data_IF_044297323658
#
_entry.id   IF_044297323658
#
_cell.length_a   1.000
_cell.length_b   1.000
_cell.length_c   1.000
_cell.angle_alpha   90.00
_cell.angle_beta   90.00
_cell.angle_gamma   90.00
#
_symmetry.space_group_name_H-M   'P 1'
#
loop_
_entity.id
_entity.type
_entity.pdbx_description
1 polymer ?
#
# COMPACT_ATOMS: atom_id res chain seq x y z
N UNK A 1 21.37 -77.04 -50.08
CA UNK A 1 20.65 -76.41 -48.97
C UNK A 1 21.63 -75.87 -47.87
N UNK A 2 22.62 -74.95 -47.97
CA UNK A 2 23.40 -74.43 -46.84
C UNK A 2 22.46 -73.55 -45.32
N UNK A 3 22.42 -74.40 -43.92
CA UNK A 3 21.93 -74.23 -42.62
C UNK A 3 22.75 -72.93 -42.70
N UNK A 4 22.17 -72.15 -41.71
CA UNK A 4 22.68 -70.52 -41.64
C UNK A 4 23.13 -71.04 -40.85
N UNK A 5 24.37 -70.21 -39.65
CA UNK A 5 24.77 -70.05 -38.34
C UNK A 5 24.26 -69.40 -37.87
N UNK A 6 23.68 -68.99 -36.67
CA UNK A 6 23.09 -68.32 -35.39
C UNK A 6 24.20 -67.97 -34.95
N UNK A 7 24.00 -66.49 -34.90
CA UNK A 7 25.08 -65.29 -34.01
C UNK A 7 24.52 -65.25 -32.81
N UNK A 8 25.88 -66.06 -31.85
CA UNK A 8 25.17 -65.96 -30.29
C UNK A 8 25.80 -64.65 -29.48
N UNK A 9 24.84 -64.09 -29.33
CA UNK A 9 24.82 -62.39 -28.63
C UNK A 9 25.64 -62.90 -27.31
N UNK A 10 25.96 -62.69 -26.44
CA UNK A 10 26.77 -62.66 -25.03
C UNK A 10 25.84 -61.38 -24.70
N UNK A 11 24.77 -62.40 -23.91
CA UNK A 11 23.90 -61.34 -22.68
C UNK A 11 24.38 -60.54 -21.57
N UNK A 12 24.51 -59.61 -21.27
CA UNK A 12 24.70 -58.06 -20.46
C UNK A 12 24.55 -59.09 -19.06
N UNK A 13 25.36 -59.37 -17.94
CA UNK A 13 25.14 -60.29 -17.03
C UNK A 13 24.82 -58.84 -16.09
N UNK A 14 23.73 -59.27 -15.96
CA UNK A 14 22.83 -58.14 -15.00
C UNK A 14 23.22 -58.29 -13.32
N UNK A 15 23.52 -59.28 -13.36
CA UNK A 15 23.88 -59.72 -11.78
C UNK A 15 25.08 -59.40 -11.20
N UNK A 16 25.90 -59.52 -12.33
CA UNK A 16 27.42 -58.54 -11.89
C UNK A 16 27.09 -57.04 -11.61
N UNK A 17 26.64 -56.43 -12.74
CA UNK A 17 26.42 -55.21 -12.44
C UNK A 17 25.40 -54.72 -11.28
N UNK A 18 24.23 -55.06 -10.83
CA UNK A 18 23.35 -55.02 -9.81
C UNK A 18 24.54 -55.57 -8.33
N UNK A 19 25.40 -56.64 -8.16
CA UNK A 19 25.83 -56.29 -7.40
C UNK A 19 27.21 -55.29 -7.31
N UNK A 20 27.92 -54.72 -8.30
CA UNK A 20 28.66 -53.35 -8.14
C UNK A 20 27.76 -52.12 -7.84
N UNK A 21 26.97 -52.23 -8.19
CA UNK A 21 25.96 -50.97 -7.80
C UNK A 21 25.68 -51.07 -6.46
N UNK A 22 25.47 -52.32 -6.05
CA UNK A 22 25.01 -52.27 -4.95
C UNK A 22 26.44 -52.15 -3.65
N UNK A 23 27.55 -52.12 -4.21
CA UNK A 23 29.18 -52.01 -3.45
C UNK A 23 29.10 -50.41 -2.78
N UNK A 24 28.74 -49.60 -4.73
CA UNK A 24 29.02 -48.53 -4.97
C UNK A 24 28.30 -47.56 -3.81
N UNK A 25 27.17 -47.73 -3.82
CA UNK A 25 25.77 -47.49 -3.23
C UNK A 25 26.69 -47.37 -1.48
N UNK A 26 27.14 -48.61 -0.96
CA UNK A 26 27.74 -48.68 0.48
C UNK A 26 28.99 -47.67 0.78
N UNK A 27 29.98 -47.79 -0.33
CA UNK A 27 31.28 -47.02 -0.61
C UNK A 27 30.18 -45.67 -0.30
N UNK A 28 29.77 -44.97 -1.36
CA UNK A 28 28.97 -43.86 -0.99
C UNK A 28 28.38 -43.39 0.46
N UNK A 29 27.86 -44.51 1.08
CA UNK A 29 26.84 -44.21 2.32
C UNK A 29 27.54 -44.07 3.47
N UNK A 30 28.98 -44.68 3.02
CA UNK A 30 30.21 -44.66 4.36
C UNK A 30 31.42 -43.47 3.80
N UNK A 31 31.51 -42.82 3.10
CA UNK A 31 32.06 -41.53 2.35
C UNK A 31 32.18 -40.64 3.57
N UNK A 32 30.49 -40.29 3.18
CA UNK A 32 31.00 -39.12 4.54
C UNK A 32 30.74 -39.11 5.76
N UNK A 33 30.84 -40.80 6.36
CA UNK A 33 30.69 -40.80 7.59
C UNK A 33 32.05 -41.16 8.25
N UNK A 34 33.35 -41.66 7.34
CA UNK A 34 34.49 -41.57 7.69
C UNK A 34 34.94 -40.06 7.55
N UNK A 35 34.01 -39.21 6.41
CA UNK A 35 34.67 -37.32 6.34
C UNK A 35 34.49 -37.30 7.79
N UNK A 36 33.38 -37.14 8.30
CA UNK A 36 32.60 -36.60 9.17
C UNK A 36 33.81 -37.29 10.88
N UNK A 37 33.89 -38.46 11.06
CA UNK A 37 34.65 -38.79 11.95
C UNK A 37 36.26 -38.42 12.07
N UNK A 38 36.75 -38.02 10.54
CA UNK A 38 38.40 -37.03 10.25
C UNK A 38 37.99 -35.98 10.70
N UNK A 39 37.02 -35.39 10.74
CA UNK A 39 36.38 -33.89 11.10
C UNK A 39 36.56 -33.61 12.26
N UNK A 40 35.92 -34.50 12.69
CA UNK A 40 35.80 -34.81 14.79
C UNK A 40 37.28 -34.63 15.49
N UNK A 41 37.95 -35.71 14.91
CA UNK A 41 39.23 -35.56 15.01
C UNK A 41 40.27 -34.29 15.03
N UNK A 42 40.12 -33.72 13.73
CA UNK A 42 40.77 -32.44 13.52
C UNK A 42 40.35 -31.72 14.49
N UNK A 43 38.97 -31.56 14.50
CA UNK A 43 38.69 -30.41 15.78
C UNK A 43 39.44 -30.41 17.33
N UNK A 44 39.08 -31.94 17.52
CA UNK A 44 39.97 -32.25 18.66
C UNK A 44 41.34 -32.34 18.97
N UNK A 45 41.98 -32.24 17.58
CA UNK A 45 43.57 -31.50 17.72
C UNK A 45 43.97 -30.06 17.99
N UNK A 46 42.76 -29.23 17.19
CA UNK A 46 42.99 -27.99 17.30
C UNK A 46 42.77 -27.64 18.74
N UNK A 47 41.89 -28.21 19.22
CA UNK A 47 41.39 -28.06 20.72
C UNK A 47 42.41 -28.01 21.37
N UNK A 48 43.17 -28.99 21.61
CA UNK A 48 44.60 -29.52 22.18
C UNK A 48 45.57 -28.79 21.94
N UNK A 49 45.87 -28.19 20.76
CA UNK A 49 47.21 -27.42 20.48
C UNK A 49 46.64 -26.29 20.94
N UNK A 50 45.16 -25.69 20.88
CA UNK A 50 45.19 -24.33 21.75
C UNK A 50 45.17 -24.21 22.84
N UNK A 51 44.80 -25.24 24.05
CA UNK A 51 44.86 -25.44 25.33
C UNK A 51 46.66 -25.62 25.64
N UNK A 52 46.93 -26.49 25.03
CA UNK A 52 48.93 -26.30 25.16
C UNK A 52 49.54 -24.90 24.88
N UNK A 53 48.81 -23.99 23.62
CA UNK A 53 49.52 -22.52 23.50
C UNK A 53 49.01 -21.92 24.84
N UNK A 54 47.88 -22.15 25.71
CA UNK A 54 47.32 -20.90 26.94
C UNK A 54 48.55 -21.66 27.69
N UNK A 55 48.69 -22.56 28.39
CA UNK A 55 49.50 -23.32 29.49
C UNK A 55 50.65 -22.30 29.21
N UNK A 56 51.26 -22.26 27.56
CA UNK A 56 52.30 -21.09 27.85
C UNK A 56 52.53 -19.91 27.67
N UNK A 57 51.83 -19.50 27.30
CA UNK A 57 51.68 -17.88 27.75
C UNK A 57 50.78 -17.07 28.86
N UNK A 58 51.73 -17.40 29.86
CA UNK A 58 51.12 -16.44 31.72
C UNK A 58 51.42 -15.54 31.40
N UNK A 59 50.36 -14.18 30.81
CA UNK A 59 50.22 -12.51 31.18
C UNK A 59 48.82 -12.83 30.87
N UNK A 60 48.03 -11.83 32.16
CA UNK A 60 47.09 -11.33 31.75
C UNK A 60 46.46 -9.50 31.08
N UNK A 61 46.10 -10.01 30.12
CA UNK A 61 44.69 -8.80 29.67
C UNK A 61 43.71 -9.03 29.19
N UNK A 62 42.39 -8.60 29.46
CA UNK A 62 41.30 -9.05 29.40
C UNK A 62 40.59 -8.16 27.75
N UNK A 63 40.87 -8.37 26.38
CA UNK A 63 40.32 -8.19 25.17
C UNK A 63 38.75 -8.95 25.39
N UNK A 64 37.56 -8.36 25.38
CA UNK A 64 36.40 -9.00 25.01
C UNK A 64 36.85 -9.95 23.97
N UNK A 65 36.24 -11.19 24.42
CA UNK A 65 36.55 -12.68 23.36
C UNK A 65 34.84 -11.74 22.73
N UNK A 66 34.99 -11.28 21.16
CA UNK A 66 33.82 -11.21 20.68
C UNK A 66 33.52 -12.93 19.74
N UNK A 67 32.32 -13.16 19.97
CA UNK A 67 32.06 -14.27 19.37
C UNK A 67 32.72 -14.65 18.08
N UNK A 68 32.64 -15.85 17.38
CA UNK A 68 33.17 -15.69 16.22
C UNK A 68 32.45 -15.49 14.96
N UNK A 69 32.46 -14.33 14.17
CA UNK A 69 31.77 -13.61 13.64
C UNK A 69 31.36 -14.44 12.50
N UNK A 70 29.67 -14.69 12.72
CA UNK A 70 28.65 -15.52 11.99
C UNK A 70 28.71 -15.05 10.77
N UNK A 71 29.59 -16.02 9.94
CA UNK A 71 29.55 -15.12 8.52
C UNK A 71 28.55 -13.87 7.85
N UNK A 72 29.13 -12.77 7.50
CA UNK A 72 28.13 -11.89 7.51
C UNK A 72 27.54 -12.46 6.60
N UNK A 73 25.80 -12.31 6.67
CA UNK A 73 24.88 -12.67 5.42
C UNK A 73 25.15 -11.66 4.33
N UNK A 74 26.34 -11.72 3.42
CA UNK A 74 26.11 -10.61 2.75
C UNK A 74 25.22 -9.89 1.95
N UNK A 75 24.32 -10.71 1.58
CA UNK A 75 22.76 -10.47 1.00
C UNK A 75 21.47 -10.77 1.77
N UNK A 76 20.07 -10.20 1.44
CA UNK A 76 18.99 -10.40 2.25
C UNK A 76 18.53 -11.86 1.88
N UNK A 77 18.88 -11.87 0.89
CA UNK A 77 18.57 -13.19 0.05
C UNK A 77 19.48 -13.91 -0.50
N UNK A 78 19.48 -15.12 -0.18
CA UNK A 78 20.69 -16.41 -1.28
C UNK A 78 20.34 -16.37 -2.19
N UNK A 79 21.30 -16.30 -3.29
CA UNK A 79 21.62 -16.39 -4.71
C UNK A 79 20.77 -17.96 -5.04
N UNK A 80 20.72 -18.83 -4.58
CA UNK A 80 19.66 -19.50 -4.91
C UNK A 80 18.36 -19.03 -4.70
N UNK A 81 17.87 -18.68 -4.20
CA UNK A 81 16.61 -18.39 -3.87
C UNK A 81 16.17 -17.00 -4.65
N UNK A 82 17.14 -16.29 -4.70
CA UNK A 82 16.92 -15.05 -6.39
C UNK A 82 17.23 -15.91 -7.19
N UNK A 83 17.72 -16.42 -7.51
CA UNK A 83 17.61 -17.43 -9.14
C UNK A 83 16.51 -17.97 -9.42
N UNK A 84 15.64 -18.33 -8.38
CA UNK A 84 14.53 -19.26 -8.37
C UNK A 84 13.34 -18.15 -8.24
N UNK A 85 13.28 -17.00 -7.90
CA UNK A 85 12.30 -15.82 -8.13
C UNK A 85 11.88 -15.44 -9.59
N UNK A 86 13.35 -15.46 -9.98
CA UNK A 86 13.46 -14.76 -11.70
C UNK A 86 11.99 -15.56 -12.40
N UNK A 87 11.46 -17.00 -11.98
CA UNK A 87 11.12 -18.33 -12.66
C UNK A 87 9.75 -17.95 -12.32
N UNK A 88 9.49 -17.25 -11.16
CA UNK A 88 8.21 -17.01 -10.83
C UNK A 88 7.84 -15.56 -9.59
N UNK A 89 8.24 -14.29 -10.42
CA UNK A 89 7.87 -12.99 -10.15
C UNK A 89 6.55 -12.62 -9.06
N UNK A 90 6.81 -11.79 -8.61
CA UNK A 90 5.92 -11.00 -8.02
C UNK A 90 5.05 -10.36 -8.95
N UNK A 91 3.70 -11.00 -9.57
CA UNK A 91 2.49 -10.03 -10.30
C UNK A 91 1.58 -9.55 -9.49
N UNK A 92 0.98 -8.71 -9.28
CA UNK A 92 -0.63 -7.89 -9.24
C UNK A 92 -1.08 -8.70 -9.96
N UNK A 93 -1.93 -9.46 -9.01
CA UNK A 93 -3.11 -10.44 -9.37
C UNK A 93 -3.88 -9.60 -10.29
N UNK A 94 -4.16 -10.10 -11.74
CA UNK A 94 -4.96 -9.72 -12.73
C UNK A 94 -5.65 -11.27 -13.05
N UNK A 95 -7.28 -10.77 -13.37
CA UNK A 95 -7.93 -12.08 -13.85
C UNK A 95 -7.34 -12.86 -14.51
N UNK A 96 -6.32 -12.79 -15.08
CA UNK A 96 -5.61 -13.59 -16.69
C UNK A 96 -5.04 -14.77 -15.86
N UNK A 97 -4.45 -14.50 -14.95
CA UNK A 97 -3.50 -14.84 -14.08
C UNK A 97 -3.37 -15.58 -12.94
N UNK A 98 -3.13 -16.50 -12.26
CA UNK A 98 -3.34 -17.33 -10.87
C UNK A 98 -1.97 -16.86 -10.48
N UNK A 99 -1.84 -15.43 -9.17
CA UNK A 99 -0.69 -15.40 -8.79
C UNK A 99 -0.21 -15.95 -7.98
N UNK A 100 1.02 -15.78 -7.43
CA UNK A 100 1.86 -16.74 -6.36
C UNK A 100 0.97 -17.42 -5.39
N UNK A 101 1.48 -18.38 -4.66
CA UNK A 101 0.72 -19.45 -3.78
C UNK A 101 0.24 -17.93 -2.67
N UNK A 102 -0.66 -18.05 -1.49
CA UNK A 102 -1.07 -16.92 -0.35
C UNK A 102 0.55 -17.34 0.53
N UNK A 103 0.81 -19.07 0.50
CA UNK A 103 2.07 -18.65 1.20
C UNK A 103 3.05 -18.36 1.00
N UNK A 104 3.82 -18.28 -0.27
CA UNK A 104 4.70 -17.99 -1.12
C UNK A 104 4.75 -16.16 -0.82
N UNK A 105 3.30 -15.96 -1.42
CA UNK A 105 3.28 -14.42 -1.06
C UNK A 105 3.73 -13.79 0.45
N UNK A 106 2.99 -14.39 1.79
CA UNK A 106 3.03 -14.15 2.86
C UNK A 106 4.85 -14.18 3.13
N UNK A 107 5.80 -15.34 2.71
CA UNK A 107 6.83 -15.78 2.88
C UNK A 107 7.27 -14.28 2.20
N UNK A 108 7.37 -13.90 1.19
CA UNK A 108 8.11 -12.87 0.37
C UNK A 108 7.70 -11.53 1.05
N UNK A 109 6.54 -11.26 1.67
CA UNK A 109 6.13 -10.11 2.58
C UNK A 109 7.22 -10.49 3.93
N UNK A 110 7.18 -11.35 4.32
CA UNK A 110 7.91 -10.91 5.49
C UNK A 110 9.55 -10.82 5.13
N UNK A 111 10.31 -11.44 4.36
CA UNK A 111 11.26 -11.06 4.28
C UNK A 111 11.87 -9.87 3.94
N UNK A 112 11.04 -9.12 2.79
CA UNK A 112 10.90 -7.55 2.46
C UNK A 112 10.49 -6.77 3.64
N UNK A 113 10.41 -7.27 4.58
CA UNK A 113 9.80 -6.47 5.84
C UNK A 113 11.29 -6.76 6.92
N UNK A 114 11.82 -7.61 6.82
CA UNK A 114 12.75 -7.52 7.90
C UNK A 114 13.90 -7.19 6.79
N UNK A 115 14.09 -7.38 6.06
CA UNK A 115 15.31 -6.75 4.97
C UNK A 115 15.36 -5.20 5.01
N UNK A 116 14.26 -4.56 5.07
CA UNK A 116 13.87 -3.16 5.70
C UNK A 116 13.91 -2.85 7.01
N UNK A 117 13.83 -3.72 8.08
CA UNK A 117 13.99 -3.45 9.03
C UNK A 117 15.46 -3.67 9.68
N UNK A 118 16.39 -4.19 9.29
CA UNK A 118 17.83 -3.98 8.73
C UNK A 118 18.51 -2.69 8.43
N UNK A 119 17.47 -2.36 6.97
CA UNK A 119 18.07 -1.30 6.07
C UNK A 119 17.56 0.21 7.11
N UNK A 120 16.35 0.43 7.72
CA UNK A 120 15.96 1.52 8.61
C UNK A 120 16.20 1.40 9.92
N UNK A 121 17.41 0.17 10.49
CA UNK A 121 17.32 0.09 11.89
C UNK A 121 16.34 0.58 12.84
N UNK A 122 15.27 -0.31 12.57
CA UNK A 122 14.21 -0.70 13.65
C UNK A 122 13.95 -1.79 14.55
N UNK A 123 13.76 -0.80 15.79
CA UNK A 123 13.70 -1.52 16.90
C UNK A 123 12.82 -2.79 17.19
N UNK A 124 12.82 -3.54 17.21
CA UNK A 124 11.50 -4.62 17.45
C UNK A 124 10.21 -4.27 18.46
N UNK A 125 10.90 -3.13 19.01
CA UNK A 125 9.73 -1.82 20.09
C UNK A 125 9.19 -1.05 19.43
N UNK A 126 9.62 -0.88 18.48
CA UNK A 126 9.73 0.79 17.23
C UNK A 126 9.62 0.30 15.82
N UNK A 127 8.46 -0.45 15.23
CA UNK A 127 8.89 -1.09 14.01
C UNK A 127 8.29 0.08 12.89
N UNK A 128 8.04 1.57 13.15
CA UNK A 128 7.89 2.52 12.28
C UNK A 128 8.72 3.04 11.51
N UNK A 129 10.20 3.31 11.59
CA UNK A 129 10.97 3.30 10.81
C UNK A 129 11.12 2.62 9.48
N UNK A 130 10.79 1.46 9.42
CA UNK A 130 10.88 0.06 8.64
C UNK A 130 9.74 0.89 8.36
N UNK A 131 8.24 0.70 8.58
CA UNK A 131 7.00 1.16 7.79
C UNK A 131 7.05 2.43 6.81
N UNK A 132 7.43 3.81 7.60
CA UNK A 132 7.93 4.99 6.82
C UNK A 132 8.82 4.78 5.70
N UNK A 133 9.66 3.90 5.78
CA UNK A 133 11.04 3.57 4.74
C UNK A 133 10.16 3.00 3.55
N UNK A 134 9.40 2.08 3.73
CA UNK A 134 8.93 1.44 2.57
C UNK A 134 7.69 2.17 2.25
N UNK A 135 7.23 2.96 2.58
CA UNK A 135 6.14 3.91 2.15
C UNK A 135 6.74 4.63 1.37
N UNK A 136 7.91 5.53 1.88
CA UNK A 136 8.67 6.23 1.05
C UNK A 136 9.70 5.70 -0.15
N UNK A 137 9.96 4.24 -0.01
CA UNK A 137 10.26 3.94 -1.03
C UNK A 137 8.92 3.46 -2.06
N UNK A 138 8.35 3.19 -2.04
CA UNK A 138 7.40 3.15 -3.01
C UNK A 138 6.81 4.04 -3.45
N UNK A 139 6.81 5.87 -2.64
CA UNK A 139 6.37 6.91 -3.16
C UNK A 139 7.20 7.04 -4.31
N UNK A 140 8.78 6.96 -3.88
CA UNK A 140 9.85 7.43 -4.85
C UNK A 140 10.33 6.25 -6.18
N UNK A 141 9.86 5.25 -6.01
CA UNK A 141 10.25 4.06 -6.95
C UNK A 141 9.36 3.36 -8.12
N UNK A 142 8.01 3.32 -7.23
CA UNK A 142 6.64 3.34 -7.76
C UNK A 142 6.41 4.10 -9.25
N UNK A 143 5.76 3.60 -9.84
CA UNK A 143 5.08 4.81 -11.26
C UNK A 143 3.57 5.04 -10.73
N UNK A 144 3.12 6.30 -11.02
CA UNK A 144 1.48 6.60 -10.92
C UNK A 144 0.52 5.53 -11.24
N UNK A 145 1.15 5.16 -12.49
CA UNK A 145 0.46 3.87 -13.19
C UNK A 145 0.23 2.63 -12.24
N UNK A 146 1.42 2.45 -11.71
CA UNK A 146 1.55 0.51 -10.69
C UNK A 146 0.59 1.01 -9.72
N UNK A 147 0.85 2.32 -8.85
CA UNK A 147 0.32 2.67 -7.59
C UNK A 147 -1.61 2.59 -8.26
N UNK A 148 -1.59 3.41 -9.03
CA UNK A 148 -3.87 3.55 -9.22
C UNK A 148 -3.71 2.36 -9.07
N UNK A 149 -3.39 1.74 -10.55
CA UNK A 149 -4.06 -0.31 -10.22
C UNK A 149 -3.69 -0.83 -9.24
N UNK A 150 -2.54 -0.87 -7.97
CA UNK A 150 -2.73 -1.56 -6.84
C UNK A 150 -3.74 -1.11 -5.96
N UNK A 151 -3.65 -0.06 -5.54
CA UNK A 151 -4.37 0.88 -4.65
C UNK A 151 -5.99 0.76 -5.21
N UNK A 152 -6.11 1.06 -6.39
CA UNK A 152 -8.03 0.54 -7.01
C UNK A 152 -8.20 -1.00 -6.63
N UNK A 153 -7.78 -1.77 -6.34
CA UNK A 153 -7.67 -3.33 -6.22
C UNK A 153 -7.88 -3.48 -4.48
N UNK A 154 -6.89 -2.63 -3.76
CA UNK A 154 -6.61 -3.09 -2.20
C UNK A 154 -7.96 -2.65 -1.91
N UNK A 155 -8.62 -3.06 -0.93
CA UNK A 155 -9.68 -2.59 0.13
C UNK A 155 -9.11 -2.16 0.93
N UNK A 156 -7.94 -2.30 1.80
CA UNK A 156 -7.30 -1.38 2.71
C UNK A 156 -7.31 0.27 2.31
N UNK A 157 -6.48 -0.03 1.25
CA UNK A 157 -5.88 1.35 0.46
C UNK A 157 -7.43 2.46 0.17
N UNK A 158 -8.29 1.49 -0.51
CA UNK A 158 -9.80 2.68 -0.69
C UNK A 158 -10.27 3.09 0.67
N UNK A 159 -10.03 2.04 1.94
CA UNK A 159 -10.86 2.66 3.17
C UNK A 159 -9.91 4.14 3.50
N UNK A 160 -8.41 3.90 3.36
CA UNK A 160 -7.77 5.10 3.31
C UNK A 160 -8.02 6.13 2.46
N UNK A 161 -8.18 6.20 1.70
CA UNK A 161 -8.69 7.26 0.33
C UNK A 161 -10.29 7.50 1.08
N UNK A 162 -11.20 7.02 1.40
CA UNK A 162 -12.37 7.26 1.88
C UNK A 162 -11.74 8.22 3.34
N UNK A 163 -10.97 8.10 4.03
CA UNK A 163 -11.06 9.14 5.23
C UNK A 163 -10.60 10.01 4.45
N UNK A 164 -9.75 10.27 4.02
CA UNK A 164 -8.71 11.43 3.36
C UNK A 164 -10.20 12.48 2.63
N UNK A 165 -10.59 12.00 1.98
CA UNK A 165 -11.56 12.27 1.03
C UNK A 165 -12.92 12.59 2.10
N UNK A 166 -13.30 12.01 3.11
CA UNK A 166 -13.85 12.54 3.63
C UNK A 166 -13.64 13.87 4.68
N UNK A 167 -12.78 13.70 5.29
CA UNK A 167 -12.10 15.40 6.31
C UNK A 167 -11.90 16.24 5.22
N UNK A 168 -11.27 16.08 4.23
CA UNK A 168 -11.25 17.32 2.65
C UNK A 168 -12.40 17.70 2.74
N UNK A 169 -13.78 16.52 2.35
CA UNK A 169 -14.70 17.36 2.34
C UNK A 169 -15.62 17.80 3.18
N UNK A 170 -15.60 17.48 4.46
CA UNK A 170 -16.20 18.43 5.39
C UNK A 170 -15.41 19.27 5.77
N UNK A 171 -13.93 19.33 5.86
CA UNK A 171 -13.05 21.07 5.65
C UNK A 171 -13.78 21.46 4.61
N UNK A 172 -14.14 21.53 2.99
CA UNK A 172 -14.65 22.30 2.38
C UNK A 172 -15.73 22.58 2.69
N UNK A 173 -16.45 22.15 3.06
CA UNK A 173 -18.18 22.24 3.40
C UNK A 173 -18.13 23.39 4.38
N UNK A 174 -17.10 23.45 5.42
CA UNK A 174 -16.78 24.70 6.59
C UNK A 174 -16.37 25.77 5.75
N UNK A 175 -15.01 25.22 4.53
CA UNK A 175 -14.60 26.72 4.34
C UNK A 175 -15.03 27.64 3.51
N UNK A 176 -14.35 28.80 3.42
CA UNK A 176 -15.18 29.96 2.73
C UNK A 176 -14.96 29.91 1.30
N UNK A 177 -14.32 29.03 0.81
CA UNK A 177 -15.15 28.72 -1.13
C UNK A 177 -15.99 28.41 -1.05
N UNK A 178 -16.80 27.49 0.05
CA UNK A 178 -18.17 26.81 -0.25
C UNK A 178 -18.63 27.67 0.30
N UNK A 179 -18.54 28.93 1.19
CA UNK A 179 -19.39 29.80 1.76
C UNK A 179 -19.68 30.62 0.20
N UNK A 180 -18.88 31.19 0.08
CA UNK A 180 -18.81 32.16 -1.69
C UNK A 180 -19.04 31.30 -2.70
N UNK A 181 -19.14 30.00 -2.96
CA UNK A 181 -19.96 29.01 -3.80
C UNK A 181 -21.58 29.26 -3.37
N UNK A 182 -22.02 29.00 -2.83
CA UNK A 182 -23.39 29.04 -1.68
C UNK A 182 -23.77 30.26 -1.89
N UNK A 183 -23.16 31.15 -1.91
CA UNK A 183 -23.63 33.06 -2.10
C UNK A 183 -23.65 32.95 -3.61
N UNK A 184 -22.66 32.26 -4.41
CA UNK A 184 -22.98 32.87 -5.92
C UNK A 184 -23.52 31.74 -6.70
N UNK A 185 -24.34 30.57 -5.88
CA UNK A 185 -25.54 29.98 -5.94
C UNK A 185 -26.79 30.62 -6.01
N UNK A 186 -27.01 31.13 -5.08
CA UNK A 186 -28.13 32.27 -4.43
C UNK A 186 -28.23 33.08 -5.32
N UNK A 187 -27.23 34.29 -5.97
CA UNK A 187 -27.22 35.08 -6.63
C UNK A 187 -27.05 34.78 -7.95
N UNK A 188 -27.32 33.45 -8.56
CA UNK A 188 -27.03 32.82 -9.41
C UNK A 188 -28.58 33.40 -10.56
N UNK A 189 -28.32 34.39 -11.84
CA UNK A 189 -29.57 33.91 -12.77
C UNK A 189 -30.31 35.85 -11.83
N UNK A 190 -30.16 36.10 -10.58
CA UNK A 190 -31.17 36.71 -9.84
C UNK A 190 -30.79 36.38 -8.54
N UNK A 191 -31.72 36.94 -7.15
CA UNK A 191 -31.24 36.30 -5.96
C UNK A 191 -32.77 35.19 -6.45
N UNK A 192 -32.08 34.41 -5.66
CA UNK A 192 -33.22 33.20 -5.42
C UNK A 192 -33.85 32.79 -4.11
N UNK A 193 -35.17 32.98 -4.41
CA UNK A 193 -36.01 32.37 -3.30
C UNK A 193 -35.61 31.30 -2.79
N UNK A 194 -36.03 31.31 -1.17
CA UNK A 194 -35.64 30.12 -0.39
C UNK A 194 -36.34 28.94 -0.50
N UNK A 195 -37.42 28.78 -1.19
CA UNK A 195 -37.65 27.27 -1.59
C UNK A 195 -36.88 27.26 -3.05
N UNK A 196 -36.65 27.77 -3.60
CA UNK A 196 -35.52 27.34 -5.16
C UNK A 196 -34.50 27.27 -4.39
N UNK A 197 -34.01 27.91 -4.03
CA UNK A 197 -32.03 27.64 -3.05
C UNK A 197 -32.52 26.28 -2.68
N UNK A 198 -33.35 26.26 -1.55
CA UNK A 198 -33.78 24.98 -0.62
C UNK A 198 -33.89 23.31 -2.23
N UNK A 199 -34.59 23.87 -2.92
CA UNK A 199 -34.75 23.26 -4.06
C UNK A 199 -33.47 22.62 -4.99
N UNK A 200 -32.76 23.75 -5.24
CA UNK A 200 -31.65 23.30 -5.93
C UNK A 200 -30.19 22.40 -5.21
N UNK A 201 -30.25 22.89 -3.82
CA UNK A 201 -29.40 22.13 -2.93
C UNK A 201 -29.76 21.17 -2.66
N UNK A 202 -31.24 20.17 -2.84
CA UNK A 202 -31.46 19.10 -2.54
C UNK A 202 -30.88 18.54 -3.90
N UNK A 203 -31.07 18.57 -5.34
CA UNK A 203 -30.56 18.07 -6.22
C UNK A 203 -29.26 18.24 -6.70
N UNK A 204 -28.62 19.16 -6.25
CA UNK A 204 -27.10 18.82 -5.66
C UNK A 204 -26.37 18.38 -5.30
N UNK A 205 -27.37 17.72 -4.17
CA UNK A 205 -26.38 16.94 -3.03
C UNK A 205 -27.36 15.65 -2.46
N UNK A 206 -28.33 15.55 -3.19
CA UNK A 206 -29.08 14.28 -2.98
C UNK A 206 -29.80 13.46 -3.90
N UNK A 207 -29.91 12.28 -4.08
CA UNK A 207 -30.41 11.74 -4.62
C UNK A 207 -31.76 10.48 -3.96
N UNK A 208 -32.68 9.75 -4.48
CA UNK A 208 -33.20 8.92 -4.21
C UNK A 208 -32.46 7.86 -3.42
N UNK A 209 -33.02 7.40 -2.45
CA UNK A 209 -32.03 6.22 -1.77
C UNK A 209 -32.76 5.17 -2.31
N UNK A 210 -31.63 4.15 -2.55
CA UNK A 210 -32.25 3.01 -3.08
C UNK A 210 -32.46 1.75 -2.43
N UNK A 211 -32.53 1.90 -1.31
CA UNK A 211 -32.92 1.09 -0.03
C UNK A 211 -33.93 1.24 0.82
N UNK A 212 -34.59 2.15 0.48
CA UNK A 212 -36.22 2.30 0.70
C UNK A 212 -35.73 2.99 2.30
N UNK A 213 -34.95 3.01 3.26
CA UNK A 213 -34.68 3.45 4.29
C UNK A 213 -34.99 4.76 4.72
N UNK A 214 -35.32 5.61 3.92
CA UNK A 214 -35.07 6.99 3.80
C UNK A 214 -35.21 7.46 2.92
N UNK A 215 -36.59 8.72 2.16
CA UNK A 215 -36.93 9.36 1.06
C UNK A 215 -35.83 9.96 0.02
N UNK A 216 -34.23 10.01 0.59
CA UNK A 216 -33.39 10.67 0.32
C UNK A 216 -32.11 10.82 0.87
N UNK A 217 -30.94 10.35 0.05
CA UNK A 217 -29.68 9.76 0.75
C UNK A 217 -28.66 10.85 -0.19
N UNK A 218 -27.52 11.35 0.84
CA UNK A 218 -26.64 11.91 0.03
C UNK A 218 -25.91 11.37 -1.80
N UNK A 219 -26.05 12.03 -2.29
CA UNK A 219 -24.99 11.66 -3.67
C UNK A 219 -23.68 11.08 -2.98
N UNK A 220 -23.21 10.08 -3.64
CA UNK A 220 -21.97 9.55 -3.32
C UNK A 220 -21.08 8.75 -4.43
N UNK A 221 -19.78 9.41 -4.55
CA UNK A 221 -19.17 8.90 -5.06
C UNK A 221 -17.72 7.80 -4.38
N UNK A 222 -17.77 6.43 -5.19
CA UNK A 222 -17.03 5.96 -4.52
C UNK A 222 -17.12 5.35 -2.77
N UNK A 223 -18.43 5.60 -2.74
CA UNK A 223 -19.04 5.63 -1.41
C UNK A 223 -18.67 6.83 -0.18
N UNK A 224 -17.74 7.51 -0.92
CA UNK A 224 -17.73 9.07 -0.25
C UNK A 224 -19.12 10.27 -0.41
N UNK A 225 -19.35 10.76 0.61
CA UNK A 225 -20.42 11.78 0.21
C UNK A 225 -19.67 13.45 -0.35
N UNK A 226 -20.52 13.64 -1.32
CA UNK A 226 -19.70 14.72 -2.37
C UNK A 226 -20.36 16.29 -1.62
N UNK A 227 -19.31 16.87 -1.54
CA UNK A 227 -19.73 18.43 -0.79
C UNK A 227 -20.87 19.01 -1.18
N UNK A 228 -22.02 19.46 0.18
CA UNK A 228 -22.79 20.00 -0.41
C UNK A 228 -22.63 21.82 -0.35
N UNK A 229 -23.27 22.16 -0.70
CA UNK A 229 -23.84 23.61 -0.56
C UNK A 229 -24.09 24.05 0.93
N UNK A 230 -23.99 25.10 1.40
CA UNK A 230 -24.54 25.77 2.73
C UNK A 230 -25.79 25.80 2.61
N UNK A 231 -26.41 25.17 4.00
CA UNK A 231 -28.11 24.79 4.42
C UNK A 231 -28.22 26.26 4.26
N UNK A 232 -29.94 26.70 3.91
CA UNK A 232 -30.44 28.06 3.43
C UNK A 232 -30.06 28.70 4.74
N UNK A 233 -30.66 28.14 6.16
CA UNK A 233 -30.75 28.73 7.25
C UNK A 233 -29.30 29.69 7.81
N UNK A 234 -27.95 28.93 7.59
CA UNK A 234 -26.57 29.05 7.29
C UNK A 234 -26.13 30.51 6.36
N UNK A 235 -26.76 30.45 5.56
CA UNK A 235 -26.67 31.22 4.38
C UNK A 235 -27.34 32.39 4.26
N UNK A 236 -28.47 32.40 4.72
CA UNK A 236 -29.45 33.89 5.13
C UNK A 236 -28.80 34.01 6.70
N UNK A 237 -28.34 33.65 7.33
CA UNK A 237 -27.82 34.64 8.67
C UNK A 237 -26.77 35.04 7.98
N UNK A 238 -25.60 34.36 7.04
CA UNK A 238 -24.19 34.98 6.86
C UNK A 238 -24.80 36.17 5.76
N UNK A 239 -25.90 36.15 4.69
CA UNK A 239 -26.11 37.10 4.12
C UNK A 239 -26.88 38.39 4.74
N UNK A 240 -27.24 37.76 6.35
CA UNK A 240 -27.78 38.94 6.94
C UNK A 240 -26.75 40.30 7.48
N UNK A 241 -25.79 39.25 7.55
CA UNK A 241 -24.42 39.97 8.34
C UNK A 241 -23.67 40.46 7.35
N UNK A 242 -23.89 40.50 6.25
CA UNK A 242 -23.12 41.44 5.43
C UNK A 242 -23.95 42.59 5.58
N UNK A 243 -23.68 43.83 5.80
CA UNK A 243 -23.74 45.25 5.93
C UNK A 243 -23.48 46.23 4.51
N UNK A 244 -25.04 45.87 3.48
CA UNK A 244 -24.94 46.54 2.12
C UNK A 244 -24.88 47.84 2.40
N UNK A 245 -25.07 48.71 3.47
CA UNK A 245 -25.25 49.71 3.71
C UNK A 245 -26.94 50.30 3.84
N UNK A 246 -27.47 51.56 3.67
CA UNK A 246 -28.45 52.31 3.78
C UNK A 246 -29.17 52.40 1.79
N UNK A 247 -29.81 51.29 2.31
CA UNK A 247 -30.59 51.22 0.35
C UNK A 247 -31.82 52.47 0.34
N UNK A 248 -31.40 53.25 -0.61
CA UNK A 248 -32.80 54.13 -1.20
C UNK A 248 -32.95 53.71 -2.11
N UNK A 249 -34.60 54.12 -1.74
CA UNK A 249 -35.95 53.94 -2.91
C UNK A 249 -35.72 54.50 -4.39
N UNK A 250 -35.71 54.24 -5.74
CA UNK A 250 -35.33 54.58 -6.65
C UNK A 250 -36.57 55.99 -6.80
N UNK A 251 -37.90 54.79 -6.43
CA UNK A 251 -39.33 55.47 -6.58
C UNK A 251 -39.29 56.64 -5.88
N UNK A 252 -38.67 57.10 -4.45
CA UNK A 252 -39.10 57.59 -3.41
C UNK A 252 -37.93 58.47 -3.21
N UNK A 253 -36.63 58.76 -4.26
CA UNK A 253 -36.01 59.65 -4.30
C UNK A 253 -35.21 60.29 -5.33
N UNK A 254 -35.57 59.39 -6.37
CA UNK A 254 -35.05 59.80 -7.82
C UNK A 254 -36.46 59.68 -8.59
N UNK A 255 -37.55 59.71 -8.17
CA UNK A 255 -38.60 59.66 -9.08
C UNK A 255 -39.98 60.52 -8.47
N UNK A 256 -39.34 61.73 -7.97
CA UNK A 256 -40.05 62.57 -6.96
C UNK A 256 -41.31 63.55 -7.52
N UNK A 257 -40.88 63.59 -8.64
CA UNK A 257 -41.56 64.79 -10.18
C UNK A 257 -42.06 64.25 -10.97
N UNK A 258 -42.21 62.55 -10.79
CA UNK A 258 -43.02 61.53 -12.65
C UNK A 258 -44.36 61.72 -11.36
N UNK A 259 -45.26 61.27 -12.43
CA UNK A 259 -46.90 60.73 -12.08
C UNK A 259 -46.55 59.45 -11.65
N UNK A 260 -47.50 59.12 -10.82
CA UNK A 260 -47.63 57.76 -10.24
C UNK A 260 -47.68 56.37 -11.11
N UNK A 261 -47.72 56.60 -12.28
CA UNK A 261 -47.59 55.19 -13.03
C UNK A 261 -46.49 55.00 -14.13
N UNK A 262 -45.47 56.21 -13.31
CA UNK A 262 -44.61 56.38 -14.73
C UNK A 262 -43.58 56.06 -13.13
N UNK A 263 -43.62 56.32 -12.26
CA UNK A 263 -42.36 55.58 -11.12
C UNK A 263 -42.30 54.59 -11.20
N UNK A 264 -40.54 54.31 -11.44
CA UNK A 264 -39.90 52.99 -11.20
C UNK A 264 -39.63 52.41 -10.23
N UNK A 265 -39.96 50.99 -9.91
CA UNK A 265 -39.32 50.46 -8.71
C UNK A 265 -37.69 49.85 -8.73
N UNK A 266 -37.25 50.29 -7.60
CA UNK A 266 -35.56 49.81 -7.62
C UNK A 266 -35.12 50.27 -6.56
N UNK A 267 -34.18 49.61 -5.74
CA UNK A 267 -33.10 50.30 -4.96
C UNK A 267 -31.81 50.57 -5.24
N UNK A 268 -31.20 51.61 -4.79
CA UNK A 268 -29.58 51.89 -5.26
C UNK A 268 -29.16 52.42 -3.52
N UNK A 269 -27.34 51.85 -3.82
CA UNK A 269 -26.56 52.07 -2.57
C UNK A 269 -25.68 53.51 -3.16
N UNK A 270 -26.07 55.06 -2.01
CA UNK A 270 -25.28 56.12 -2.50
C UNK A 270 -24.14 55.92 -2.05
#
# INVERSE_FOLDING_TARGET
MARRKAKLYSRFDVATYMQEKKRLRKETALAPKTLAKKLDRLIYRIEEVSEERQIVSGDPQPELLTPPAKKKKTTFLSEKNAKARCGNPTVLSSNDKPGLSAQAMARRRTETFDAASEIHVASPENPLPTLVGLLDTVEKKCSQEVLVKFMSTSKKFKNVFSVIFKTASDNFEQSEANKLRSIGVYYSKGVMDKRKYRSTYRCLSMMRSPNGKSKTTRIKVLSNPLPRLLPYNKLASMLNEIEIGTLYSVRDTLCDDLECGEKVGGCYKK
#
